data_IF_642308958836
#
_entry.id   IF_642308958836
#
_cell.length_a   1.000
_cell.length_b   1.000
_cell.length_c   1.000
_cell.angle_alpha   90.00
_cell.angle_beta   90.00
_cell.angle_gamma   90.00
#
_symmetry.space_group_name_H-M   'P 1'
#
loop_
_entity.id
_entity.type
_entity.pdbx_description
1 polymer ?
#
# COMPACT_ATOMS: atom_id res chain seq x y z
N UNK A 1 -2.30 -3.77 -9.87
CA UNK A 1 -3.58 -2.73 -9.34
C UNK A 1 -3.66 -2.00 -10.67
N UNK A 2 -4.63 -1.50 -11.17
CA UNK A 2 -5.16 -0.19 -11.76
C UNK A 2 -5.34 1.06 -11.25
N UNK A 3 -4.41 2.23 -12.41
CA UNK A 3 -4.34 3.45 -11.87
C UNK A 3 -5.66 4.17 -11.54
N UNK A 4 -6.99 3.86 -12.55
CA UNK A 4 -7.90 4.65 -11.74
C UNK A 4 -8.68 4.26 -10.91
N UNK A 5 -8.45 2.89 -10.64
CA UNK A 5 -9.03 2.90 -8.98
C UNK A 5 -8.55 2.92 -8.21
N UNK A 6 -7.14 3.25 -8.26
CA UNK A 6 -6.31 3.68 -7.22
C UNK A 6 -6.50 4.89 -7.30
N UNK A 7 -6.76 6.44 -8.27
CA UNK A 7 -7.33 7.90 -8.35
C UNK A 7 -8.40 7.45 -7.12
N UNK A 8 -9.63 6.23 -8.29
CA UNK A 8 -10.93 6.53 -7.47
C UNK A 8 -11.25 6.92 -5.74
N UNK A 9 -9.82 5.86 -5.37
CA UNK A 9 -9.45 5.44 -4.06
C UNK A 9 -8.83 6.69 -3.36
N UNK A 10 -8.19 7.92 -3.74
CA UNK A 10 -7.48 8.21 -3.18
C UNK A 10 -8.35 10.00 -3.73
N UNK A 11 -9.75 9.87 -4.14
CA UNK A 11 -10.41 10.98 -4.51
C UNK A 11 -9.60 12.02 -5.64
N UNK A 12 -9.12 11.72 -6.49
CA UNK A 12 -8.10 12.43 -7.57
C UNK A 12 -8.90 12.06 -9.06
N UNK A 13 -9.18 13.34 -9.23
CA UNK A 13 -10.01 13.72 -10.53
C UNK A 13 -9.24 14.12 -12.01
N UNK A 14 -8.06 14.46 -11.81
CA UNK A 14 -7.37 15.07 -12.44
C UNK A 14 -5.88 14.61 -12.49
N UNK A 15 -5.10 15.16 -13.82
CA UNK A 15 -4.36 13.90 -14.55
C UNK A 15 -2.64 14.63 -14.26
N UNK A 16 -2.59 15.55 -13.72
CA UNK A 16 -1.73 16.16 -13.06
C UNK A 16 -0.28 14.99 -12.13
N UNK A 17 -1.40 14.49 -10.67
CA UNK A 17 -0.58 14.09 -10.18
C UNK A 17 -0.42 12.16 -10.74
N UNK A 18 -0.58 12.05 -12.05
CA UNK A 18 -0.37 10.26 -12.39
C UNK A 18 1.22 9.85 -12.20
N UNK A 19 1.86 11.01 -12.79
CA UNK A 19 2.75 10.32 -12.43
C UNK A 19 3.48 10.38 -10.67
N UNK A 20 3.43 10.70 -9.64
CA UNK A 20 3.24 10.75 -8.67
C UNK A 20 2.54 9.66 -7.77
N UNK A 21 1.30 9.18 -8.23
CA UNK A 21 0.44 8.38 -8.06
C UNK A 21 1.03 7.17 -8.76
N UNK A 22 1.77 7.00 -10.09
CA UNK A 22 2.27 6.00 -10.65
C UNK A 22 3.87 5.59 -9.51
N UNK A 23 4.14 6.97 -8.90
CA UNK A 23 5.85 6.17 -8.47
C UNK A 23 5.46 5.66 -7.03
N UNK A 24 4.26 6.06 -5.92
CA UNK A 24 3.35 5.39 -4.53
C UNK A 24 2.78 4.14 -5.02
N UNK A 25 2.31 4.07 -6.20
CA UNK A 25 2.01 2.29 -6.70
C UNK A 25 3.09 1.48 -6.31
N UNK A 26 4.30 1.86 -7.49
CA UNK A 26 5.60 1.13 -7.65
C UNK A 26 5.73 0.91 -6.02
N UNK A 27 6.20 2.06 -5.12
CA UNK A 27 6.92 1.84 -3.68
C UNK A 27 6.09 0.59 -2.79
N UNK A 28 4.26 0.87 -3.01
CA UNK A 28 3.91 -0.05 -2.19
C UNK A 28 3.58 -1.34 -2.61
N UNK A 29 3.99 -1.56 -3.75
CA UNK A 29 3.76 -2.72 -4.53
C UNK A 29 5.52 -3.79 -4.30
N UNK A 30 6.26 -2.73 -4.19
CA UNK A 30 7.46 -3.35 -3.35
C UNK A 30 7.61 -3.68 -2.02
N UNK A 31 7.20 -2.72 -1.42
CA UNK A 31 7.27 -2.82 -0.15
C UNK A 31 6.59 -3.99 0.53
N UNK A 32 5.46 -4.22 -0.01
CA UNK A 32 4.67 -5.18 -0.06
C UNK A 32 5.71 -6.75 -0.17
N UNK A 33 5.72 -6.67 -1.71
CA UNK A 33 7.02 -8.09 -2.10
C UNK A 33 7.94 -8.10 -1.06
N UNK A 34 8.69 -7.25 -0.44
CA UNK A 34 9.70 -7.14 0.27
C UNK A 34 9.36 -7.70 1.97
N UNK A 35 7.95 -7.32 1.78
CA UNK A 35 7.75 -7.75 3.42
C UNK A 35 7.28 -9.02 3.60
N UNK A 36 6.13 -9.54 2.36
CA UNK A 36 5.74 -11.01 2.47
C UNK A 36 5.95 -11.60 1.36
N UNK A 37 7.12 -11.81 0.48
CA UNK A 37 7.52 -12.40 -0.70
C UNK A 37 7.36 -12.22 -2.07
N UNK A 38 5.41 -12.00 -1.74
CA UNK A 38 5.19 -11.70 -3.35
C UNK A 38 4.02 -10.74 -3.14
N UNK A 39 3.41 -10.01 -3.92
CA UNK A 39 2.41 -8.92 -4.54
C UNK A 39 1.76 -10.00 -5.00
N UNK A 40 -0.07 -10.29 -4.53
CA UNK A 40 -1.19 -11.40 -5.01
C UNK A 40 -2.30 -9.99 -5.49
N UNK A 41 -2.41 -9.89 -6.58
CA UNK A 41 -3.44 -9.01 -6.86
C UNK A 41 -5.41 -9.60 -7.07
N UNK A 42 -5.25 -10.68 -6.76
CA UNK A 42 -6.52 -11.81 -6.63
C UNK A 42 -6.42 -11.58 -4.86
N UNK A 43 -5.88 -11.23 -4.09
CA UNK A 43 -5.66 -11.46 -2.86
C UNK A 43 -6.35 -10.12 -2.18
N UNK A 44 -7.48 -9.55 -1.69
CA UNK A 44 -7.92 -8.63 -0.94
C UNK A 44 -7.54 -8.15 0.24
N UNK A 45 -6.71 -8.88 0.76
CA UNK A 45 -5.90 -8.10 2.07
C UNK A 45 -4.80 -7.27 1.47
N UNK A 46 -4.11 -8.14 0.24
CA UNK A 46 -2.62 -7.51 -0.13
C UNK A 46 -3.47 -6.16 -1.14
N UNK A 47 -4.33 -6.08 -1.50
CA UNK A 47 -5.11 -5.42 -2.17
C UNK A 47 -5.33 -3.52 -1.37
N UNK A 48 -6.20 -4.24 -0.08
CA UNK A 48 -6.21 -3.35 1.05
C UNK A 48 -4.99 -3.02 1.64
N UNK A 49 -4.03 -3.56 1.70
CA UNK A 49 -2.34 -3.29 2.24
C UNK A 49 -1.84 -2.15 1.02
N UNK A 50 -2.21 -2.55 -0.31
CA UNK A 50 -1.54 -1.80 -1.21
C UNK A 50 -1.91 -0.34 -1.45
N UNK A 51 -3.45 -0.09 -1.07
CA UNK A 51 -4.36 0.95 -1.03
C UNK A 51 -3.74 1.61 -0.13
N UNK A 52 -3.37 1.68 1.19
CA UNK A 52 -3.37 1.90 2.37
C UNK A 52 -2.13 2.47 2.30
N UNK A 53 -1.39 1.78 1.97
CA UNK A 53 0.57 2.19 1.58
C UNK A 53 0.04 3.22 0.72
N UNK A 54 0.06 3.16 -0.78
CA UNK A 54 -0.22 3.87 -1.78
C UNK A 54 -1.09 5.50 -1.21
N UNK A 55 -2.22 5.46 -0.45
CA UNK A 55 -3.25 6.66 0.31
C UNK A 55 -1.96 7.04 1.22
N UNK A 56 -1.02 6.72 1.97
CA UNK A 56 0.24 7.04 3.16
C UNK A 56 0.92 7.57 2.03
N UNK A 57 1.61 7.50 1.33
CA UNK A 57 3.01 7.84 0.74
C UNK A 57 2.49 9.28 -0.36
N UNK A 58 0.96 9.14 -0.84
CA UNK A 58 0.08 10.39 -1.13
C UNK A 58 -0.23 11.62 -0.05
N UNK A 59 -0.66 11.21 1.16
CA UNK A 59 -0.89 12.22 1.87
C UNK A 59 0.43 12.85 2.74
N UNK A 60 0.84 12.12 2.75
CA UNK A 60 2.55 12.56 3.60
C UNK A 60 3.80 12.77 2.66
N UNK A 61 3.60 13.23 1.67
CA UNK A 61 4.47 13.72 0.55
C UNK A 61 5.59 14.41 0.68
N UNK A 62 5.47 14.95 2.45
CA UNK A 62 6.55 15.61 3.67
C UNK A 62 6.96 14.62 4.47
N UNK A 63 8.30 14.28 4.01
CA UNK A 63 8.93 12.95 5.39
C UNK A 63 8.85 13.34 6.55
N UNK A 64 8.30 14.81 7.01
CA UNK A 64 7.48 15.03 8.59
C UNK A 64 6.16 14.22 8.35
N UNK A 65 6.60 13.12 8.90
CA UNK A 65 5.39 12.25 9.58
C UNK A 65 5.04 12.38 11.27
N UNK A 66 4.25 12.64 11.50
CA UNK A 66 3.83 12.74 13.47
C UNK A 66 3.68 11.47 13.87
N UNK A 67 4.38 11.54 14.88
CA UNK A 67 5.28 10.30 15.44
C UNK A 67 3.94 9.29 15.78
N UNK A 68 2.29 10.26 16.00
CA UNK A 68 1.23 9.39 16.37
C UNK A 68 0.32 8.48 14.93
N UNK A 69 1.03 9.60 13.97
CA UNK A 69 0.85 8.60 12.83
C UNK A 69 1.34 7.32 12.15
N UNK A 70 2.31 7.44 12.20
CA UNK A 70 3.70 6.50 12.20
C UNK A 70 3.36 4.97 13.18
N UNK A 71 2.43 5.38 14.28
CA UNK A 71 2.39 4.28 15.03
C UNK A 71 1.09 3.60 14.34
N UNK A 72 0.28 3.93 14.68
CA UNK A 72 -1.57 3.32 14.59
C UNK A 72 -1.11 2.76 12.94
N UNK A 73 -0.38 3.30 11.77
CA UNK A 73 -0.22 2.61 10.61
C UNK A 73 0.41 1.40 10.93
N UNK A 74 1.69 1.45 11.70
CA UNK A 74 2.68 -0.11 12.03
C UNK A 74 1.95 -0.62 12.81
N UNK A 75 0.64 -0.94 13.01
CA UNK A 75 0.03 -1.94 14.12
C UNK A 75 -1.07 -2.50 12.75
N UNK A 76 -1.83 -1.69 12.15
CA UNK A 76 -2.41 -2.96 11.64
C UNK A 76 -1.88 -3.06 10.32
N UNK A 77 -0.61 -2.22 9.43
CA UNK A 77 -0.03 -2.86 8.43
C UNK A 77 0.72 -4.42 8.93
N UNK A 78 1.53 -4.41 9.61
CA UNK A 78 2.06 -5.35 10.82
C UNK A 78 1.12 -6.36 10.86
N UNK A 79 -0.18 -6.45 11.35
CA UNK A 79 -0.80 -7.12 11.05
C UNK A 79 -1.22 -8.25 9.83
N UNK A 80 -1.31 -7.42 8.84
CA UNK A 80 -2.29 -7.64 7.61
C UNK A 80 -0.55 -8.48 6.78
N UNK A 81 0.59 -7.96 7.15
CA UNK A 81 1.90 -8.18 6.60
C UNK A 81 2.05 -10.07 7.11
N UNK A 82 1.68 -9.82 8.64
CA UNK A 82 1.66 -11.47 9.16
C UNK A 82 1.01 -12.65 8.76
N UNK A 83 -0.86 -11.72 8.44
CA UNK A 83 -1.49 -13.02 8.14
C UNK A 83 -0.98 -13.29 6.48
N UNK A 84 -0.95 -12.40 5.59
CA UNK A 84 -0.08 -12.32 4.36
C UNK A 84 0.91 -13.51 4.29
N UNK A 85 2.07 -13.40 5.20
CA UNK A 85 3.34 -14.05 5.32
C UNK A 85 2.79 -15.35 5.80
N UNK A 86 2.13 -15.64 6.68
CA UNK A 86 1.43 -16.95 7.25
C UNK A 86 0.73 -17.66 6.15
N UNK A 87 -0.58 -16.96 5.36
CA UNK A 87 -0.72 -17.74 4.39
C UNK A 87 -0.38 -17.90 2.63
N UNK A 88 1.11 -17.22 3.17
CA UNK A 88 1.89 -17.62 1.76
C UNK A 88 3.04 -18.70 2.17
N UNK A 89 2.84 -19.21 3.55
CA UNK A 89 4.10 -20.07 4.09
C UNK A 89 2.82 -21.20 4.00
N UNK A 90 1.88 -21.21 4.03
CA UNK A 90 0.73 -22.61 4.21
C UNK A 90 0.56 -23.23 3.18
N UNK A 91 0.87 -22.64 1.96
CA UNK A 91 0.47 -23.03 0.58
C UNK A 91 1.60 -23.29 -0.17
N UNK A 92 2.97 -23.78 0.89
CA UNK A 92 4.46 -24.16 0.13
C UNK A 92 4.80 -25.34 0.71
#
# INVERSE_FOLDING_TARGET
MDKQKVKEYLRVDFDEDDGIIEQMMAAAENYIIAAVGKYDSSNEKANMLFMALVQDLYDNRTLMVTEQQKKRMSYTFGSIILQLQLQYEEVT
#
